data_IF_766011651911
#
_entry.id   IF_766011651911
#
_cell.length_a   1.000
_cell.length_b   1.000
_cell.length_c   1.000
_cell.angle_alpha   90.00
_cell.angle_beta   90.00
_cell.angle_gamma   90.00
#
_symmetry.space_group_name_H-M   'P 1'
#
loop_
_entity.id
_entity.type
_entity.pdbx_description
1 polymer ?
#
# COMPACT_ATOMS: atom_id res chain seq x y z
N UNK A 1 -0.79 4.93 16.69
CA UNK A 1 -2.22 5.35 17.23
C UNK A 1 -1.84 6.91 16.63
N UNK A 2 -3.14 7.02 15.53
CA UNK A 2 -3.38 8.00 14.41
C UNK A 2 -4.60 9.00 14.95
N UNK A 3 -4.59 9.76 15.59
CA UNK A 3 -5.75 10.50 16.81
C UNK A 3 -6.53 11.14 15.81
N UNK A 4 -6.27 11.83 14.53
CA UNK A 4 -6.73 12.58 13.20
C UNK A 4 -7.84 11.19 12.62
N UNK A 5 -7.46 10.19 12.78
CA UNK A 5 -8.16 9.62 11.67
C UNK A 5 -9.11 8.54 12.88
N UNK A 6 -9.16 8.68 13.73
CA UNK A 6 -9.90 7.68 14.87
C UNK A 6 -11.28 9.21 15.37
N UNK A 7 -10.69 9.92 15.17
CA UNK A 7 -12.15 11.22 15.47
C UNK A 7 -12.33 11.29 14.30
N UNK A 8 -12.08 11.28 12.74
CA UNK A 8 -13.15 11.35 11.67
C UNK A 8 -13.65 10.27 11.50
N UNK A 9 -13.13 9.11 11.96
CA UNK A 9 -14.25 7.60 12.06
C UNK A 9 -15.52 7.82 12.95
N UNK A 10 -15.07 8.37 14.17
CA UNK A 10 -15.98 8.78 15.28
C UNK A 10 -17.16 9.90 14.70
N UNK A 11 -16.95 10.47 13.94
CA UNK A 11 -18.04 11.56 13.37
C UNK A 11 -18.76 11.34 12.57
N UNK A 12 -18.01 10.71 11.73
CA UNK A 12 -18.57 9.64 9.98
C UNK A 12 -19.80 8.76 10.83
N UNK A 13 -18.75 7.97 11.94
CA UNK A 13 -19.88 7.33 12.66
C UNK A 13 -21.57 7.79 13.49
N UNK A 14 -20.93 8.99 14.23
CA UNK A 14 -22.36 9.19 14.52
C UNK A 14 -23.12 10.37 13.46
N UNK A 15 -22.83 10.80 12.44
CA UNK A 15 -23.40 11.19 11.25
C UNK A 15 -24.31 9.86 10.11
N UNK A 16 -23.74 8.89 10.17
CA UNK A 16 -24.54 7.76 9.80
C UNK A 16 -25.76 7.79 11.06
N UNK A 17 -25.33 7.22 12.54
CA UNK A 17 -26.44 6.77 13.60
C UNK A 17 -27.60 7.81 14.03
N UNK A 18 -27.11 9.16 13.31
CA UNK A 18 -28.30 10.10 13.12
C UNK A 18 -28.89 9.93 12.19
N UNK A 19 -28.74 9.31 11.06
CA UNK A 19 -29.40 9.27 9.56
C UNK A 19 -30.26 8.20 9.96
N UNK A 20 -29.73 6.94 10.32
CA UNK A 20 -30.81 6.00 10.82
C UNK A 20 -29.72 4.87 11.56
N UNK A 21 -30.23 4.17 12.73
CA UNK A 21 -29.76 3.21 13.06
C UNK A 21 -30.95 1.92 13.65
N UNK A 22 -30.40 1.11 13.19
CA UNK A 22 -31.64 -0.56 14.23
C UNK A 22 -30.38 -1.50 14.20
N UNK A 23 -31.05 -2.70 14.64
CA UNK A 23 -30.51 -3.60 15.41
C UNK A 23 -31.10 -4.80 14.55
N UNK A 24 -30.00 -5.30 13.42
CA UNK A 24 -30.50 -6.88 13.27
C UNK A 24 -29.70 -7.82 13.80
N UNK A 25 -30.92 -8.80 14.32
CA UNK A 25 -30.54 -10.12 14.87
C UNK A 25 -30.53 -11.04 14.29
N UNK A 26 -29.22 -11.80 14.01
CA UNK A 26 -28.78 -13.08 13.43
C UNK A 26 -29.81 -13.94 13.34
N UNK A 27 -30.64 -14.47 12.31
CA UNK A 27 -31.97 -15.47 11.81
C UNK A 27 -30.96 -17.14 12.37
N UNK A 28 -29.85 -17.02 11.82
CA UNK A 28 -28.81 -18.23 12.16
C UNK A 28 -28.51 -18.93 13.74
N UNK A 29 -28.55 -17.91 14.67
CA UNK A 29 -27.52 -17.91 15.71
C UNK A 29 -28.46 -17.44 16.56
N UNK A 30 -29.27 -16.86 16.42
CA UNK A 30 -30.35 -15.85 17.39
C UNK A 30 -29.72 -15.29 18.69
N UNK A 31 -28.19 -15.61 18.49
CA UNK A 31 -27.73 -14.86 20.10
C UNK A 31 -26.35 -14.07 19.50
N UNK A 32 -26.61 -13.88 17.94
CA UNK A 32 -25.79 -12.43 17.12
C UNK A 32 -26.67 -11.53 16.83
N UNK A 33 -25.92 -10.16 16.56
CA UNK A 33 -26.88 -9.02 16.63
C UNK A 33 -25.66 -8.07 16.15
N UNK A 34 -25.89 -7.13 14.45
CA UNK A 34 -25.51 -6.31 14.42
C UNK A 34 -25.98 -4.51 14.40
N UNK A 35 -25.07 -3.55 14.28
CA UNK A 35 -26.07 -2.56 14.74
C UNK A 35 -25.97 -2.02 13.48
N UNK A 36 -27.10 -2.00 12.56
CA UNK A 36 -26.90 -1.57 11.26
C UNK A 36 -27.32 0.58 11.12
N UNK A 37 -26.35 1.09 10.51
CA UNK A 37 -26.62 2.36 10.15
C UNK A 37 -26.64 3.10 8.83
N UNK A 38 -27.15 4.47 8.95
CA UNK A 38 -27.32 4.95 7.46
C UNK A 38 -28.51 4.37 6.91
N UNK A 39 -28.98 5.45 5.74
CA UNK A 39 -29.92 4.95 4.60
C UNK A 39 -29.55 3.48 4.37
N UNK A 40 -28.19 3.24 4.11
CA UNK A 40 -27.70 1.82 3.14
C UNK A 40 -27.69 0.70 4.34
N UNK A 41 -27.73 0.96 5.58
CA UNK A 41 -28.02 0.05 6.40
C UNK A 41 -26.26 -0.86 6.94
N UNK A 42 -25.65 0.01 6.61
CA UNK A 42 -24.27 -0.36 6.81
C UNK A 42 -24.08 -1.27 8.27
N UNK A 43 -23.62 -2.44 7.88
CA UNK A 43 -23.33 -2.91 9.25
C UNK A 43 -21.58 -2.25 10.17
N UNK A 44 -22.15 -1.94 11.28
CA UNK A 44 -21.24 -1.66 12.04
C UNK A 44 -20.30 -2.93 12.33
N UNK A 45 -19.08 -2.87 12.89
CA UNK A 45 -18.36 -4.00 13.03
C UNK A 45 -18.08 -4.13 13.65
N UNK A 46 -18.41 -4.18 15.21
CA UNK A 46 -18.65 -4.39 16.67
C UNK A 46 -20.04 -5.20 16.92
N UNK A 47 -19.71 -6.92 16.60
CA UNK A 47 -21.34 -7.40 17.03
C UNK A 47 -21.59 -6.99 18.18
N UNK A 48 -22.87 -7.35 18.46
CA UNK A 48 -23.53 -7.51 19.34
C UNK A 48 -23.78 -8.85 19.90
N UNK A 49 -23.51 -9.55 20.79
CA UNK A 49 -23.96 -10.93 21.64
C UNK A 49 -24.71 -10.71 23.08
N UNK A 50 -25.29 -11.86 22.68
CA UNK A 50 -26.28 -12.61 23.75
C UNK A 50 -25.15 -13.58 24.68
N UNK A 51 -25.17 -13.11 26.09
CA UNK A 51 -24.56 -13.74 26.81
C UNK A 51 -25.63 -14.24 28.02
N UNK A 52 -26.01 -14.69 28.63
CA UNK A 52 -27.07 -15.02 29.96
C UNK A 52 -28.11 -14.30 30.11
N UNK A 53 -28.47 -13.95 28.67
CA UNK A 53 -30.17 -13.59 28.62
C UNK A 53 -29.60 -11.76 28.21
N UNK A 54 -28.60 -11.01 28.28
CA UNK A 54 -27.88 -10.01 28.42
C UNK A 54 -27.01 -9.91 27.15
N UNK A 55 -27.75 -8.47 26.03
CA UNK A 55 -27.13 -8.33 25.13
C UNK A 55 -25.72 -6.93 25.28
N UNK A 56 -24.53 -6.87 24.76
CA UNK A 56 -23.88 -6.27 24.87
C UNK A 56 -22.74 -6.42 23.70
N UNK A 57 -21.90 -5.56 23.54
CA UNK A 57 -21.01 -5.28 22.25
C UNK A 57 -19.87 -6.20 22.97
N UNK A 58 -19.55 -7.13 21.94
CA UNK A 58 -18.07 -8.11 21.81
C UNK A 58 -17.34 -7.19 21.48
N UNK A 59 -16.33 -6.45 22.21
CA UNK A 59 -15.47 -5.70 22.31
C UNK A 59 -14.04 -6.62 21.54
N UNK A 60 -13.99 -8.01 22.13
CA UNK A 60 -12.96 -8.51 21.71
C UNK A 60 -12.57 -8.39 20.06
N UNK A 61 -13.98 -9.24 19.62
CA UNK A 61 -14.30 -9.73 17.92
C UNK A 61 -14.46 -8.38 17.47
N UNK A 62 -14.80 -7.17 17.65
CA UNK A 62 -14.99 -5.74 17.80
C UNK A 62 -12.99 -4.95 17.44
N UNK A 63 -12.72 -5.34 17.82
CA UNK A 63 -11.65 -5.33 17.72
C UNK A 63 -10.34 -5.62 16.74
N UNK A 64 -10.98 -6.95 16.78
CA UNK A 64 -10.04 -7.60 15.59
C UNK A 64 -10.85 -7.20 14.36
N UNK A 65 -12.07 -7.14 14.46
CA UNK A 65 -12.64 -6.67 12.91
C UNK A 65 -12.29 -5.36 12.47
N UNK A 66 -12.43 -4.22 13.58
CA UNK A 66 -11.22 -2.77 13.03
C UNK A 66 -10.01 -3.14 12.55
N UNK A 67 -9.00 -3.89 13.47
CA UNK A 67 -7.68 -4.31 12.76
C UNK A 67 -7.95 -4.46 11.42
N UNK A 68 -8.47 -5.62 11.45
CA UNK A 68 -8.38 -6.38 10.05
C UNK A 68 -8.86 -5.84 8.45
N UNK A 69 -9.83 -4.94 8.87
CA UNK A 69 -10.45 -3.59 8.32
C UNK A 69 -9.02 -2.63 7.64
N UNK A 70 -8.41 -2.17 8.75
CA UNK A 70 -7.03 -1.27 8.65
C UNK A 70 -6.28 -2.02 7.59
N UNK A 71 -5.97 -3.25 8.03
CA UNK A 71 -4.84 -4.01 7.48
C UNK A 71 -5.51 -4.20 5.94
N UNK A 72 -6.84 -4.22 5.77
CA UNK A 72 -7.25 -4.58 4.85
C UNK A 72 -7.16 -3.01 3.38
N UNK A 73 -7.45 -2.13 4.18
CA UNK A 73 -7.05 -0.28 3.36
C UNK A 73 -5.88 -0.29 3.63
N UNK A 74 -4.58 -0.20 4.22
CA UNK A 74 -3.56 -0.52 3.84
C UNK A 74 -2.88 -0.81 2.91
N UNK A 75 -3.22 -2.57 2.96
CA UNK A 75 -2.59 -2.96 1.69
C UNK A 75 -3.18 -3.31 0.90
N UNK A 76 -4.46 -2.60 0.44
CA UNK A 76 -5.21 -1.91 -0.91
C UNK A 76 -4.44 -0.77 -1.27
N UNK A 77 -4.65 0.37 -0.46
CA UNK A 77 -3.84 1.34 -0.73
C UNK A 77 -1.95 1.39 -1.46
N UNK A 78 -1.32 0.30 -0.78
CA UNK A 78 -0.16 -0.42 -1.20
C UNK A 78 0.06 -0.82 -2.63
N UNK A 79 -0.98 -1.74 -2.54
CA UNK A 79 -1.17 -2.23 -4.31
C UNK A 79 -1.56 -1.30 -5.44
N UNK A 80 -2.34 -0.51 -4.86
CA UNK A 80 -2.81 0.93 -5.73
C UNK A 80 -1.31 1.97 -5.79
N UNK A 81 -0.89 2.65 -4.91
CA UNK A 81 0.72 2.76 -4.89
C UNK A 81 0.87 2.12 -6.00
N UNK A 82 1.61 1.08 -5.85
CA UNK A 82 2.38 -0.22 -6.41
C UNK A 82 2.00 -0.20 -7.97
N UNK A 83 0.87 -0.02 -7.99
CA UNK A 83 0.62 0.40 -9.79
C UNK A 83 0.85 1.41 -10.05
N UNK A 84 0.45 2.41 -9.72
CA UNK A 84 0.61 4.04 -10.11
C UNK A 84 1.87 4.08 -10.07
N UNK A 85 2.39 3.39 -9.62
CA UNK A 85 4.65 3.37 -9.85
C UNK A 85 4.88 3.12 -10.91
N UNK A 86 3.85 1.55 -11.46
CA UNK A 86 4.83 1.17 -13.11
C UNK A 86 3.81 2.14 -14.27
N UNK A 87 2.31 2.64 -14.03
CA UNK A 87 2.22 3.73 -14.65
C UNK A 87 3.41 5.18 -14.81
N UNK A 88 3.80 5.77 -14.17
CA UNK A 88 4.51 6.58 -13.28
C UNK A 88 6.00 6.18 -14.14
N UNK A 89 6.56 4.92 -14.06
CA UNK A 89 7.66 4.99 -15.11
C UNK A 89 7.84 4.67 -16.21
N UNK A 90 6.49 4.36 -17.26
CA UNK A 90 6.24 3.95 -18.53
C UNK A 90 5.64 4.92 -18.77
N UNK A 91 5.18 6.34 -18.55
CA UNK A 91 4.67 7.42 -18.56
C UNK A 91 6.54 8.50 -19.11
N UNK A 92 7.07 8.41 -17.33
CA UNK A 92 8.67 9.22 -17.58
C UNK A 92 9.23 8.57 -18.40
N UNK A 93 9.41 7.37 -19.09
CA UNK A 93 10.06 6.54 -20.16
C UNK A 93 9.59 7.04 -21.63
N UNK A 94 8.38 7.29 -21.96
CA UNK A 94 7.79 7.78 -23.13
C UNK A 94 8.60 8.99 -23.44
N UNK A 95 9.20 10.20 -22.93
CA UNK A 95 9.99 10.96 -23.28
C UNK A 95 11.69 11.06 -23.08
N UNK A 96 12.47 11.70 -24.12
CA UNK A 96 13.77 11.68 -23.88
C UNK A 96 14.18 12.70 -22.82
N UNK A 97 15.08 12.19 -21.90
CA UNK A 97 15.27 13.42 -20.27
C UNK A 97 16.89 14.04 -20.54
N UNK A 98 16.92 15.18 -20.36
CA UNK A 98 18.27 15.53 -20.41
C UNK A 98 19.64 15.13 -19.53
N UNK A 99 20.51 14.94 -20.40
CA UNK A 99 21.33 13.91 -19.85
C UNK A 99 21.56 12.18 -20.29
N UNK A 100 20.40 12.08 -21.12
CA UNK A 100 20.83 10.97 -21.48
C UNK A 100 20.30 10.37 -23.12
N UNK A 101 20.82 9.48 -23.80
CA UNK A 101 21.03 9.76 -25.26
C UNK A 101 19.88 8.58 -25.39
N UNK A 102 19.37 7.93 -24.78
CA UNK A 102 18.09 6.75 -24.72
C UNK A 102 17.16 7.55 -23.43
N UNK A 103 15.84 7.02 -24.33
CA UNK A 103 14.68 6.85 -23.43
C UNK A 103 14.96 5.48 -21.91
N UNK A 104 14.69 6.20 -20.92
CA UNK A 104 14.73 5.21 -19.89
C UNK A 104 13.91 5.24 -18.55
N UNK A 105 14.20 4.82 -17.77
CA UNK A 105 13.28 5.05 -16.84
C UNK A 105 13.60 5.68 -15.13
N UNK A 106 12.97 6.18 -14.38
CA UNK A 106 13.57 7.13 -13.49
C UNK A 106 14.03 6.09 -12.24
N UNK A 107 15.53 6.51 -12.27
CA UNK A 107 16.07 6.10 -11.28
C UNK A 107 15.68 6.48 -9.74
N UNK A 108 14.75 7.48 -9.54
CA UNK A 108 14.31 8.44 -8.51
C UNK A 108 12.87 8.51 -8.47
N UNK A 109 12.50 8.89 -6.84
CA UNK A 109 11.07 9.50 -7.16
C UNK A 109 10.97 10.79 -7.11
N UNK A 110 11.69 11.22 -6.59
CA UNK A 110 11.88 12.63 -6.26
C UNK A 110 13.36 13.07 -6.97
N UNK A 111 12.98 13.94 -7.75
CA UNK A 111 14.13 14.53 -8.36
C UNK A 111 15.26 15.10 -7.81
N UNK A 112 16.74 15.02 -8.24
CA UNK A 112 17.24 16.41 -7.81
C UNK A 112 16.80 17.67 -7.76
N UNK A 113 17.42 18.27 -7.20
CA UNK A 113 16.90 20.09 -7.29
C UNK A 113 17.23 20.56 -8.73
N UNK A 114 16.09 21.46 -9.36
CA UNK A 114 16.50 21.75 -10.91
C UNK A 114 16.59 20.44 -12.19
N UNK A 115 16.60 19.21 -11.33
CA UNK A 115 16.61 18.22 -12.47
C UNK A 115 15.15 17.49 -12.57
N UNK A 116 15.11 16.90 -13.74
CA UNK A 116 13.92 15.76 -14.15
C UNK A 116 14.46 14.50 -13.95
N UNK A 117 15.25 13.95 -13.35
CA UNK A 117 15.81 12.65 -13.26
C UNK A 117 14.91 11.67 -12.01
N UNK A 118 14.17 11.84 -11.59
CA UNK A 118 12.85 11.37 -11.08
C UNK A 118 11.49 11.53 -11.43
N UNK A 119 10.64 10.57 -10.93
CA UNK A 119 9.11 10.42 -11.16
C UNK A 119 8.67 11.79 -10.63
N UNK A 120 8.98 12.77 -9.76
CA UNK A 120 8.10 13.93 -9.37
C UNK A 120 9.16 14.76 -9.40
N UNK A 121 8.99 16.07 -9.91
CA UNK A 121 10.05 17.43 -9.46
C UNK A 121 9.53 18.67 -9.33
N UNK A 122 9.88 19.47 -8.64
CA UNK A 122 9.20 21.07 -8.39
C UNK A 122 9.93 22.02 -9.24
N UNK A 123 9.26 22.78 -10.00
CA UNK A 123 9.71 24.00 -10.50
C UNK A 123 9.98 24.87 -9.92
N UNK A 124 10.89 26.04 -9.80
CA UNK A 124 11.45 27.02 -8.94
C UNK A 124 9.99 28.38 -8.18
N UNK A 125 8.72 27.78 -8.30
CA UNK A 125 7.52 28.72 -7.99
C UNK A 125 7.29 27.63 -6.99
N UNK A 126 7.24 26.60 -6.59
CA UNK A 126 7.31 25.16 -5.98
C UNK A 126 6.00 24.20 -6.69
N UNK A 127 5.92 24.43 -7.68
CA UNK A 127 4.70 23.66 -8.24
C UNK A 127 5.11 22.36 -9.07
N UNK A 128 4.55 21.17 -8.10
CA UNK A 128 5.26 19.47 -8.68
C UNK A 128 4.48 19.54 -10.41
N UNK A 129 5.69 18.71 -10.45
CA UNK A 129 5.20 18.23 -11.92
C UNK A 129 5.76 16.92 -12.13
N UNK A 130 5.87 16.36 -13.08
CA UNK A 130 6.04 14.59 -13.53
C UNK A 130 4.87 13.97 -13.33
N UNK A 131 5.06 12.37 -13.99
CA UNK A 131 4.18 11.43 -14.01
C UNK A 131 3.55 11.01 -12.67
N UNK A 132 4.20 11.22 -11.25
CA UNK A 132 4.07 10.63 -10.02
C UNK A 132 3.42 12.14 -9.44
N UNK A 133 2.57 11.78 -8.49
CA UNK A 133 1.87 13.05 -7.87
C UNK A 133 3.08 13.48 -6.20
N UNK A 134 2.73 14.12 -6.08
CA UNK A 134 3.50 14.48 -4.80
C UNK A 134 3.09 13.69 -3.67
N UNK A 135 1.84 13.51 -3.25
CA UNK A 135 2.14 11.86 -2.25
C UNK A 135 2.66 11.18 -2.36
N UNK A 136 2.07 10.60 -3.64
CA UNK A 136 2.88 8.89 -3.83
C UNK A 136 4.90 9.12 -4.20
N UNK A 137 5.01 10.19 -4.53
CA UNK A 137 6.38 10.38 -4.76
C UNK A 137 7.15 10.52 -3.09
N UNK A 138 6.11 11.72 -2.22
CA UNK A 138 7.00 11.72 -0.94
C UNK A 138 7.13 10.29 -0.02
N UNK A 139 5.86 9.60 -0.76
CA UNK A 139 6.09 8.04 0.31
C UNK A 139 6.85 7.01 -0.26
N UNK A 140 7.06 6.99 -1.70
CA UNK A 140 8.07 6.08 -2.11
C UNK A 140 9.52 6.62 -1.55
N UNK A 141 9.53 7.85 -1.72
CA UNK A 141 11.10 8.31 -1.36
C UNK A 141 11.21 8.55 0.17
N UNK A 142 10.64 8.81 1.36
CA UNK A 142 10.99 8.34 2.40
C UNK A 142 11.12 7.06 2.63
N UNK A 143 10.87 6.00 1.18
CA UNK A 143 11.63 4.81 1.74
C UNK A 143 11.43 3.96 2.62
N UNK A 144 12.51 3.28 3.16
CA UNK A 144 13.06 2.79 4.16
C UNK A 144 14.11 3.54 4.95
N UNK A 145 14.01 3.66 5.62
CA UNK A 145 15.17 4.05 6.68
C UNK A 145 14.53 3.87 8.42
N UNK A 146 15.62 3.47 9.04
CA UNK A 146 14.91 3.74 10.89
C UNK A 146 14.10 4.95 11.36
N UNK A 147 14.58 6.02 10.17
CA UNK A 147 13.68 7.46 10.71
C UNK A 147 12.19 7.96 9.56
N UNK A 148 11.93 6.85 8.56
CA UNK A 148 11.41 7.21 7.66
C UNK A 148 9.70 6.57 8.45
N UNK A 149 8.62 7.59 8.03
CA UNK A 149 7.68 7.17 8.07
C UNK A 149 6.54 6.53 7.25
N UNK A 150 6.00 5.55 7.60
CA UNK A 150 5.74 4.41 6.90
C UNK A 150 4.31 5.42 5.89
N UNK A 151 4.16 5.04 4.46
CA UNK A 151 2.86 5.46 4.21
C UNK A 151 1.77 4.52 4.02
N UNK A 152 0.67 5.16 5.12
CA UNK A 152 -0.47 4.06 5.09
C UNK A 152 0.10 3.03 5.99
N UNK A 153 1.03 2.53 6.88
CA UNK A 153 1.70 1.77 7.48
C UNK A 153 2.32 1.35 6.90
N UNK A 154 2.67 1.14 5.35
CA UNK A 154 3.83 0.54 4.66
C UNK A 154 4.95 1.11 4.02
N UNK A 155 6.52 0.40 3.95
CA UNK A 155 7.68 1.28 3.41
C UNK A 155 7.52 0.66 2.05
N UNK A 156 8.37 1.21 1.04
CA UNK A 156 8.51 1.25 -0.22
C UNK A 156 9.84 1.27 -0.30
N UNK A 157 10.75 0.03 -1.29
CA UNK A 157 11.47 0.40 -1.65
C UNK A 157 11.73 -0.25 -3.65
N UNK A 158 12.39 1.18 -4.28
CA UNK A 158 12.83 0.35 -5.23
C UNK A 158 13.97 -0.35 -5.21
N UNK A 159 13.48 -1.21 -6.62
CA UNK A 159 14.76 -2.43 -6.45
C UNK A 159 15.64 -1.69 -7.78
N UNK A 160 17.08 -2.25 -8.04
CA UNK A 160 17.67 -1.20 -9.04
C UNK A 160 17.91 -3.22 -10.44
N UNK A 161 17.23 -3.87 -9.66
CA UNK A 161 17.88 -5.64 -10.88
C UNK A 161 16.88 -6.12 -10.55
N UNK A 162 17.00 -7.83 -11.04
CA UNK A 162 15.96 -8.82 -11.09
C UNK A 162 17.22 -10.00 -10.90
N UNK A 163 16.63 -11.11 -10.18
CA UNK A 163 17.20 -12.15 -9.94
C UNK A 163 16.80 -13.63 -10.66
N UNK A 164 16.97 -14.85 -10.42
CA UNK A 164 17.30 -16.08 -11.54
C UNK A 164 15.41 -16.26 -12.00
N UNK A 165 14.71 -15.51 -10.57
CA UNK A 165 13.16 -16.36 -10.36
C UNK A 165 12.30 -15.67 -11.17
N UNK A 166 12.90 -14.04 -11.38
CA UNK A 166 12.16 -13.22 -12.39
C UNK A 166 11.96 -13.65 -14.14
N UNK A 167 11.21 -13.17 -14.73
CA UNK A 167 11.07 -13.00 -15.97
C UNK A 167 11.70 -12.41 -16.36
N UNK A 168 12.92 -13.41 -17.57
CA UNK A 168 13.82 -12.97 -17.90
C UNK A 168 15.33 -13.32 -17.16
N UNK A 169 15.00 -13.57 -16.18
CA UNK A 169 16.39 -14.38 -15.21
C UNK A 169 17.28 -13.18 -14.84
N UNK A 170 18.26 -13.47 -14.32
CA UNK A 170 19.11 -12.25 -13.60
C UNK A 170 19.52 -11.26 -14.45
N UNK A 171 19.55 -9.69 -13.93
CA UNK A 171 19.60 -8.90 -15.10
C UNK A 171 19.73 -7.59 -14.17
N UNK A 172 20.88 -6.14 -14.35
CA UNK A 172 20.77 -5.02 -13.91
C UNK A 172 19.69 -4.24 -14.46
N UNK A 173 19.41 -3.93 -13.91
CA UNK A 173 18.46 -2.20 -15.08
C UNK A 173 19.61 -1.07 -15.08
N UNK A 174 20.39 -1.02 -14.39
CA UNK A 174 21.36 0.25 -14.46
C UNK A 174 22.15 0.07 -15.66
N UNK A 175 22.36 0.32 -16.51
CA UNK A 175 23.08 0.25 -17.58
C UNK A 175 24.08 1.18 -18.19
N UNK A 176 25.21 1.80 -18.24
CA UNK A 176 25.78 3.01 -18.44
C UNK A 176 25.33 4.01 -17.51
N UNK A 177 25.05 4.06 -16.54
CA UNK A 177 24.04 5.05 -15.38
C UNK A 177 22.79 5.26 -16.15
N UNK A 178 22.19 4.80 -17.28
CA UNK A 178 20.47 4.81 -17.41
C UNK A 178 19.76 3.36 -17.46
N UNK A 179 18.40 3.89 -16.30
CA UNK A 179 17.88 2.71 -15.83
C UNK A 179 17.20 2.28 -16.89
N UNK A 180 17.66 1.12 -18.15
CA UNK A 180 17.03 1.10 -19.21
C UNK A 180 16.55 -0.55 -18.89
N UNK A 181 17.07 -1.62 -18.01
CA UNK A 181 16.79 -3.12 -18.23
C UNK A 181 15.51 -3.17 -17.28
N UNK A 182 15.06 -2.58 -16.69
CA UNK A 182 13.27 -1.98 -16.14
C UNK A 182 13.61 -1.04 -15.33
N UNK A 183 12.62 -1.97 -14.11
CA UNK A 183 12.46 -1.28 -12.57
C UNK A 183 11.75 -2.03 -11.91
N UNK A 184 11.70 -1.87 -10.80
CA UNK A 184 10.70 -2.84 -9.80
C UNK A 184 10.28 -2.12 -8.50
N UNK A 185 9.24 -2.49 -7.82
CA UNK A 185 9.26 -2.18 -6.83
C UNK A 185 9.20 -3.28 -5.22
N UNK A 186 9.35 -2.73 -3.89
CA UNK A 186 9.42 -3.63 -3.18
C UNK A 186 8.35 -3.15 -2.26
N UNK A 187 6.97 -3.30 -1.77
CA UNK A 187 6.47 -3.03 -0.49
C UNK A 187 6.14 -3.82 0.44
N UNK A 188 6.11 -3.52 2.01
CA UNK A 188 6.07 -3.98 3.03
C UNK A 188 5.40 -3.50 4.07
N UNK A 189 4.60 -4.05 4.63
CA UNK A 189 4.29 -3.23 6.26
C UNK A 189 5.22 -2.76 7.55
N UNK A 190 4.89 -1.88 7.92
CA UNK A 190 5.67 -1.39 9.16
C UNK A 190 5.81 -2.40 10.32
N UNK A 191 4.42 -2.43 10.79
CA UNK A 191 4.35 -3.53 11.59
C UNK A 191 3.47 -5.00 11.27
N UNK A 192 3.80 -6.05 11.02
CA UNK A 192 3.07 -6.69 11.08
C UNK A 192 1.97 -7.85 11.99
N UNK A 193 1.05 -8.21 11.00
CA UNK A 193 -0.18 -8.25 11.90
C UNK A 193 -1.03 -6.51 12.55
N UNK A 194 -0.23 -5.81 12.24
CA UNK A 194 -0.73 -4.17 12.83
C UNK A 194 -1.17 -3.13 11.93
N UNK A 195 0.13 -3.13 10.62
CA UNK A 195 0.02 -2.23 9.83
C UNK A 195 -0.56 -3.22 8.35
N UNK A 196 0.27 -4.54 8.35
CA UNK A 196 -0.60 -5.17 7.30
C UNK A 196 0.16 -7.00 7.17
N UNK A 197 0.05 -7.58 6.57
CA UNK A 197 -0.02 -8.81 6.46
C UNK A 197 1.13 -9.35 5.48
N UNK A 198 1.00 -8.73 4.13
CA UNK A 198 1.39 -9.06 2.78
C UNK A 198 2.67 -8.05 2.65
N UNK A 199 3.70 -8.54 2.43
CA UNK A 199 4.69 -8.38 1.29
C UNK A 199 3.98 -8.26 -0.30
N UNK A 200 4.65 -6.80 -0.94
CA UNK A 200 4.38 -6.84 -2.57
C UNK A 200 5.87 -6.88 -3.28
N UNK A 201 5.57 -6.98 -4.30
CA UNK A 201 6.79 -7.15 -5.28
C UNK A 201 5.79 -6.27 -6.99
N UNK A 202 6.61 -5.54 -7.50
CA UNK A 202 6.29 -5.44 -8.96
C UNK A 202 7.26 -5.29 -9.82
N UNK A 203 7.06 -5.77 -10.66
CA UNK A 203 8.29 -5.18 -11.63
C UNK A 203 7.35 -4.40 -13.01
N UNK A 204 8.11 -3.95 -14.34
CA UNK A 204 8.44 -3.88 -15.20
C UNK A 204 6.76 -3.68 -16.16
N UNK A 205 6.56 -5.47 -15.89
CA UNK A 205 5.40 -6.26 -16.14
C UNK A 205 3.66 -5.57 -15.65
N UNK A 206 4.08 -4.96 -14.43
CA UNK A 206 3.26 -4.30 -13.67
C UNK A 206 1.98 -5.93 -12.89
N UNK A 207 2.83 -6.50 -13.19
CA UNK A 207 1.81 -7.70 -11.96
C UNK A 207 2.60 -7.98 -10.52
N UNK A 208 1.45 -7.07 -9.75
CA UNK A 208 1.48 -6.96 -8.19
C UNK A 208 1.54 -8.48 -7.66
N UNK A 209 2.65 -8.99 -7.09
CA UNK A 209 2.48 -10.03 -6.28
C UNK A 209 2.97 -9.72 -5.14
N UNK A 210 2.63 -11.10 -3.97
CA UNK A 210 1.85 -11.12 -2.47
C UNK A 210 2.87 -12.18 -1.95
N UNK A 211 3.27 -12.15 -1.08
CA UNK A 211 4.07 -13.00 -0.06
C UNK A 211 3.53 -12.62 1.47
N UNK A 212 3.06 -13.42 2.17
CA UNK A 212 3.20 -13.58 4.00
C UNK A 212 4.68 -14.30 4.10
N UNK A 213 5.58 -13.09 4.50
CA UNK A 213 6.67 -13.21 5.41
C UNK A 213 6.50 -13.92 7.31
N UNK A 214 5.36 -13.52 7.58
CA UNK A 214 4.88 -14.03 9.02
C UNK A 214 5.97 -12.75 9.97
N UNK A 215 6.12 -13.60 11.23
CA UNK A 215 6.73 -11.81 11.74
C UNK A 215 7.92 -11.83 11.50
N UNK A 216 8.95 -12.19 9.99
CA UNK A 216 9.98 -12.42 9.58
C UNK A 216 9.87 -10.54 8.48
N UNK A 217 8.89 -10.39 7.87
CA UNK A 217 8.29 -9.64 6.83
C UNK A 217 9.72 -8.08 6.91
N UNK A 218 9.60 -7.83 8.41
CA UNK A 218 10.15 -6.17 7.72
C UNK A 218 11.75 -7.00 7.85
N UNK A 219 12.31 -7.47 8.39
CA UNK A 219 14.41 -8.15 7.72
C UNK A 219 13.65 -8.90 6.98
N UNK A 220 13.35 -9.31 6.19
CA UNK A 220 13.40 -9.55 4.72
C UNK A 220 12.89 -8.82 3.73
N UNK A 221 12.14 -8.02 3.86
CA UNK A 221 12.02 -6.72 2.90
C UNK A 221 13.33 -5.87 2.98
N UNK A 222 14.27 -5.84 4.05
CA UNK A 222 15.30 -5.04 4.46
C UNK A 222 16.85 -5.78 3.91
N UNK A 223 16.25 -6.87 3.63
CA UNK A 223 17.30 -7.78 2.61
C UNK A 223 17.08 -7.78 0.88
N UNK A 224 15.88 -7.46 0.82
CA UNK A 224 15.23 -7.24 -0.91
C UNK A 224 15.99 -6.27 -1.50
N UNK A 225 16.89 -6.46 -2.35
CA UNK A 225 17.75 -5.83 -3.50
C UNK A 225 17.18 -6.53 -5.16
N UNK A 226 16.66 -7.29 -4.92
CA UNK A 226 15.94 -7.55 -6.84
C UNK A 226 14.76 -8.07 -6.67
N UNK A 227 14.47 -7.91 -7.88
CA UNK A 227 13.16 -8.31 -7.92
C UNK A 227 13.21 -10.40 -8.35
N UNK A 228 12.59 -10.28 -7.45
CA UNK A 228 12.72 -12.54 -7.56
C UNK A 228 11.47 -12.98 -7.09
N UNK A 229 10.23 -13.04 -7.48
CA UNK A 229 9.18 -13.36 -7.56
C UNK A 229 9.43 -14.58 -7.75
N UNK A 230 9.99 -16.04 -7.09
CA UNK A 230 10.02 -17.41 -7.02
C UNK A 230 8.61 -18.15 -6.82
N UNK A 231 8.41 -19.40 -7.31
CA UNK A 231 7.00 -20.16 -6.96
C UNK A 231 6.36 -19.49 -5.47
N UNK A 232 6.98 -19.09 -4.79
CA UNK A 232 6.35 -18.75 -3.30
C UNK A 232 5.60 -17.71 -3.47
N UNK A 233 5.46 -17.06 -4.28
CA UNK A 233 5.27 -15.71 -4.53
C UNK A 233 3.56 -16.22 -5.41
N UNK A 234 2.75 -15.49 -5.11
CA UNK A 234 1.08 -15.30 -5.58
C UNK A 234 0.42 -13.96 -6.21
N UNK A 235 0.63 -13.84 -7.84
CA UNK A 235 -0.27 -13.03 -8.34
C UNK A 235 -0.98 -11.97 -7.36
N UNK A 236 -1.91 -10.81 -7.08
CA UNK A 236 -2.76 -10.23 -6.35
C UNK A 236 -4.10 -10.63 -7.36
N UNK A 237 -5.16 -10.95 -7.06
CA UNK A 237 -6.12 -10.50 -7.76
C UNK A 237 -6.41 -9.56 -8.97
N UNK A 238 -6.59 -9.39 -10.13
CA UNK A 238 -7.32 -8.10 -10.48
C UNK A 238 -8.50 -7.75 -10.75
N UNK A 239 -8.71 -6.97 -9.71
CA UNK A 239 -10.50 -6.55 -9.62
C UNK A 239 -10.67 -5.69 -10.74
#
# INVERSE_FOLDING_TARGET
RDFVQDRQRAVAFAALAHEKKNVAVDPSTHSRAFLLLGKDDWPFPVPIVKKNDKWSFDAKAGRQELLARRIGKDELDAIQLSRGYVEAQHEYALKPREGYDVNQFAQRIISSPGKQDGLAWQDPDGTWHGPAGENVARAIQAGYSDESEPYHGYFFKTLKGQGPAAPLGAMNFVVNGAMIGGFALAAAPAEYGETGIMTFLVGYDGVVYQKDFGPATLDQFKKMELYNPDKSWTPVAQE
#
